data_IF_583045200797
#
_entry.id   IF_583045200797
#
_cell.length_a   1.000
_cell.length_b   1.000
_cell.length_c   1.000
_cell.angle_alpha   90.00
_cell.angle_beta   90.00
_cell.angle_gamma   90.00
#
_symmetry.space_group_name_H-M   'P 1'
#
loop_
_entity.id
_entity.type
_entity.pdbx_description
1 polymer ?
#
# COMPACT_ATOMS: atom_id res chain seq x y z
N UNK A 1 -2.40 7.84 14.78
CA UNK A 1 -2.66 8.45 13.30
C UNK A 1 -2.15 7.76 11.77
N UNK A 2 -3.40 7.65 11.32
CA UNK A 2 -2.79 6.86 10.17
C UNK A 2 -2.55 7.32 8.91
N UNK A 3 -2.48 8.79 9.06
CA UNK A 3 -1.21 9.43 7.99
C UNK A 3 -1.33 10.67 8.40
N UNK A 4 -0.18 11.33 8.08
CA UNK A 4 -0.01 12.71 8.84
C UNK A 4 0.66 13.60 7.56
N UNK A 5 0.07 15.00 7.42
CA UNK A 5 -0.18 15.99 6.42
C UNK A 5 0.85 17.17 6.93
N UNK A 6 1.87 17.58 6.16
CA UNK A 6 2.98 18.58 6.37
C UNK A 6 3.69 19.59 4.77
N UNK A 7 2.74 20.47 4.89
CA UNK A 7 2.85 21.88 3.84
C UNK A 7 1.94 20.55 2.60
N UNK A 8 1.86 20.68 0.79
CA UNK A 8 1.43 19.91 0.41
C UNK A 8 1.44 18.84 0.07
N UNK A 9 2.34 17.58 0.79
CA UNK A 9 2.91 16.47 0.92
C UNK A 9 1.92 15.73 2.60
N UNK A 10 1.75 14.68 1.99
CA UNK A 10 0.84 13.90 3.28
C UNK A 10 1.87 11.99 3.36
N UNK A 11 2.34 11.77 3.76
CA UNK A 11 2.56 10.52 4.29
C UNK A 11 1.59 9.37 5.42
N UNK A 12 1.25 8.20 4.41
CA UNK A 12 0.41 7.27 5.39
C UNK A 12 1.81 6.74 6.42
N UNK A 13 1.00 6.16 7.75
CA UNK A 13 1.59 5.01 8.28
C UNK A 13 1.73 3.71 7.40
N UNK A 14 2.63 2.74 7.56
CA UNK A 14 2.00 1.67 7.21
C UNK A 14 1.05 0.43 7.31
N UNK A 15 0.76 0.15 6.43
CA UNK A 15 -0.85 -0.13 6.29
C UNK A 15 -1.09 -1.71 5.61
N UNK A 16 -1.49 -2.24 6.14
CA UNK A 16 -1.74 -4.03 6.21
C UNK A 16 -3.16 -4.19 5.78
N UNK A 17 -3.15 -5.28 5.11
CA UNK A 17 -4.30 -5.94 4.68
C UNK A 17 -5.58 -6.09 5.18
N UNK A 18 -5.96 -5.23 5.98
CA UNK A 18 -7.37 -5.22 6.76
C UNK A 18 -8.26 -5.08 6.30
N UNK A 19 -9.76 -5.83 6.84
CA UNK A 19 -11.07 -5.34 7.00
C UNK A 19 -11.61 -4.97 8.62
N UNK A 20 -11.84 -4.19 8.65
CA UNK A 20 -13.07 -3.90 9.96
C UNK A 20 -11.74 -3.95 10.71
N UNK A 21 -10.76 -3.47 10.69
CA UNK A 21 -9.41 -3.46 11.75
C UNK A 21 -8.57 -4.92 11.82
N UNK A 22 -9.33 -6.15 10.87
CA UNK A 22 -9.06 -7.50 10.85
C UNK A 22 -8.12 -7.86 9.53
N UNK A 23 -6.87 -8.47 10.09
CA UNK A 23 -5.96 -8.98 8.93
C UNK A 23 -6.67 -9.50 8.35
N UNK A 24 -7.27 -9.72 6.49
CA UNK A 24 -7.78 -10.53 5.97
C UNK A 24 -7.17 -12.14 5.38
N UNK A 25 -5.11 -11.71 5.77
CA UNK A 25 -4.33 -13.04 5.36
C UNK A 25 -3.61 -13.08 6.28
N UNK A 26 -2.47 -13.95 6.63
CA UNK A 26 -1.71 -14.08 7.04
C UNK A 26 -0.59 -14.75 6.58
N UNK A 27 0.89 -14.85 6.99
CA UNK A 27 1.71 -15.48 6.50
C UNK A 27 3.05 -15.30 5.68
N UNK A 28 3.84 -15.99 5.62
CA UNK A 28 5.04 -15.34 4.34
C UNK A 28 4.50 -15.97 2.85
N UNK A 29 4.70 -15.37 1.78
CA UNK A 29 4.89 -15.40 1.14
C UNK A 29 5.51 -16.44 0.24
N UNK A 30 5.38 -17.37 -0.40
CA UNK A 30 6.09 -18.82 -0.89
C UNK A 30 5.87 -19.95 -0.29
N UNK A 31 5.88 -19.18 1.10
CA UNK A 31 5.32 -20.43 2.44
C UNK A 31 3.62 -20.78 2.64
N UNK A 32 3.17 -19.53 3.05
CA UNK A 32 1.91 -19.91 3.33
C UNK A 32 1.19 -19.48 2.87
N UNK A 33 1.54 -18.07 1.72
CA UNK A 33 0.59 -17.69 0.75
C UNK A 33 1.41 -17.34 -0.63
N UNK A 34 0.26 -17.64 -1.59
CA UNK A 34 0.93 -17.64 -2.68
C UNK A 34 1.00 -15.91 -3.51
N UNK A 35 1.73 -16.36 -4.96
CA UNK A 35 1.59 -14.69 -5.49
C UNK A 35 0.10 -14.15 -5.98
N UNK A 36 -0.64 -14.71 -6.31
CA UNK A 36 -2.23 -14.22 -6.50
C UNK A 36 -2.65 -13.59 -5.22
N UNK A 37 -3.06 -14.18 -4.33
CA UNK A 37 -3.09 -13.64 -2.89
C UNK A 37 -2.44 -12.55 -2.28
N UNK A 38 -0.94 -12.71 -2.40
CA UNK A 38 -0.15 -11.35 -2.04
C UNK A 38 -0.09 -10.28 -3.34
N UNK A 39 -0.76 -10.40 -4.28
CA UNK A 39 -1.25 -9.05 -5.13
C UNK A 39 -2.31 -8.65 -4.57
N UNK A 40 -3.50 -9.06 -4.19
CA UNK A 40 -4.84 -8.99 -3.68
C UNK A 40 -4.44 -8.18 -2.66
N UNK A 41 -3.75 -8.89 -0.89
CA UNK A 41 -3.31 -8.23 -0.28
C UNK A 41 -2.63 -6.69 -0.40
N UNK A 42 -1.71 -6.21 -1.43
CA UNK A 42 -1.21 -5.37 -2.12
C UNK A 42 -2.15 -4.24 -1.93
N UNK A 43 -3.29 -5.05 -2.68
CA UNK A 43 -4.58 -4.40 -3.61
C UNK A 43 -5.18 -3.64 -2.13
N UNK A 44 -5.34 -4.47 -1.08
CA UNK A 44 -6.11 -4.07 -0.28
C UNK A 44 -5.23 -2.72 1.08
N UNK A 45 -4.14 -3.61 0.61
CA UNK A 45 -2.99 -2.85 1.81
C UNK A 45 -3.14 -0.96 0.99
N UNK A 46 -3.00 -0.58 0.05
CA UNK A 46 -2.80 0.20 -0.19
C UNK A 46 -4.45 1.36 -0.59
N UNK A 47 -5.53 0.17 -0.33
CA UNK A 47 -7.06 0.90 -0.71
C UNK A 47 -7.11 1.54 0.92
N UNK A 48 -6.65 1.02 1.88
CA UNK A 48 -6.39 1.40 3.22
C UNK A 48 -5.77 2.61 3.45
N UNK A 49 -4.37 2.78 2.52
CA UNK A 49 -4.06 3.76 2.50
C UNK A 49 -4.43 4.85 2.26
N UNK A 50 -4.94 4.86 0.81
CA UNK A 50 -5.91 5.89 0.23
C UNK A 50 -7.21 6.13 1.28
N UNK A 51 -7.59 4.76 2.08
CA UNK A 51 -9.19 5.67 3.02
C UNK A 51 -8.53 6.73 3.88
N UNK A 52 -6.95 6.33 4.66
CA UNK A 52 -6.31 6.85 5.60
C UNK A 52 -6.12 8.40 4.74
N UNK A 53 -5.55 8.42 3.90
CA UNK A 53 -5.55 10.02 3.03
C UNK A 53 -6.56 10.63 3.13
N UNK A 54 -7.53 9.87 2.66
CA UNK A 54 -9.15 10.91 2.16
C UNK A 54 -9.68 10.98 3.90
N UNK A 55 -9.75 10.13 4.54
CA UNK A 55 -10.36 10.79 5.84
C UNK A 55 -9.11 12.22 6.82
N UNK A 56 -7.95 12.13 5.86
CA UNK A 56 -7.30 13.25 6.96
C UNK A 56 -7.93 14.34 5.79
N UNK A 57 -7.82 14.86 4.64
CA UNK A 57 -8.09 15.54 3.69
C UNK A 57 -9.17 15.52 3.00
N UNK A 58 -10.26 14.87 3.73
CA UNK A 58 -11.44 14.88 2.96
C UNK A 58 -11.81 14.12 2.11
N UNK A 59 -11.20 14.44 0.74
CA UNK A 59 -11.34 13.36 -0.22
C UNK A 59 -10.17 13.18 -1.15
N UNK A 60 -10.03 12.01 -2.30
CA UNK A 60 -8.89 11.98 -3.41
C UNK A 60 -8.71 12.61 -4.60
N UNK A 61 -9.60 13.67 -4.25
CA UNK A 61 -9.91 14.65 -6.22
C UNK A 61 -8.69 15.47 -6.25
N UNK A 62 -7.63 16.20 -5.40
CA UNK A 62 -6.80 17.11 -5.40
C UNK A 62 -5.24 16.25 -5.18
N UNK A 63 -5.26 14.70 -4.65
CA UNK A 63 -4.28 13.93 -4.14
C UNK A 63 -3.36 13.24 -5.64
N UNK A 64 -2.01 13.07 -5.52
CA UNK A 64 -1.30 12.49 -6.42
C UNK A 64 -0.18 11.62 -5.71
N UNK A 65 0.06 10.39 -6.40
CA UNK A 65 0.82 9.30 -5.64
C UNK A 65 2.21 9.80 -6.12
N UNK A 66 2.93 9.83 -5.15
CA UNK A 66 4.40 10.47 -5.33
C UNK A 66 5.34 8.99 -5.47
N UNK A 67 5.23 8.41 -4.12
CA UNK A 67 6.24 6.96 -3.42
C UNK A 67 5.26 6.32 -3.18
N UNK A 68 5.58 5.04 -3.42
CA UNK A 68 5.15 3.96 -2.79
C UNK A 68 6.04 2.87 -2.22
N UNK A 69 6.34 2.48 -1.46
CA UNK A 69 7.08 1.28 -0.90
C UNK A 69 6.42 0.12 -0.57
N UNK A 70 6.73 -0.67 -0.97
CA UNK A 70 5.86 -2.46 -0.47
C UNK A 70 7.16 -3.12 -0.24
N UNK A 71 6.75 -3.73 1.14
CA UNK A 71 7.28 -4.55 1.91
C UNK A 71 6.67 -5.76 1.74
N UNK A 72 7.47 -7.20 1.59
CA UNK A 72 6.42 -8.22 1.09
C UNK A 72 7.13 -9.50 2.44
N UNK A 73 6.42 -9.77 3.16
CA UNK A 73 6.89 -10.92 4.04
C UNK A 73 7.06 -12.18 3.35
N UNK A 74 8.47 -12.42 2.63
CA UNK A 74 8.50 -13.86 1.92
C UNK A 74 9.54 -14.54 1.94
N UNK A 75 9.98 -16.16 1.73
CA UNK A 75 10.56 -16.99 1.93
C UNK A 75 12.44 -16.38 0.93
N UNK A 76 13.34 -17.12 1.91
CA UNK A 76 14.51 -16.81 1.14
C UNK A 76 14.82 -16.93 -0.67
N UNK A 77 15.29 -16.35 -1.51
CA UNK A 77 15.01 -16.57 -2.80
C UNK A 77 14.46 -16.01 -3.44
N UNK A 78 12.75 -15.85 -2.75
CA UNK A 78 11.68 -15.37 -3.16
C UNK A 78 12.14 -13.83 -4.33
N UNK A 79 12.30 -13.47 -5.52
CA UNK A 79 12.22 -12.71 -6.16
C UNK A 79 10.44 -11.63 -7.11
N UNK A 80 9.88 -12.11 -6.85
CA UNK A 80 8.47 -11.24 -7.64
C UNK A 80 8.22 -10.55 -6.76
N UNK A 81 8.55 -10.04 -5.95
CA UNK A 81 8.22 -8.55 -5.29
C UNK A 81 7.35 -7.71 -5.85
N UNK A 82 8.29 -7.30 -7.11
CA UNK A 82 7.58 -6.39 -8.02
C UNK A 82 6.22 -6.59 -8.50
N UNK A 83 5.95 -8.11 -9.25
CA UNK A 83 4.68 -8.48 -9.18
C UNK A 83 3.62 -8.36 -8.13
N UNK A 84 3.82 -8.81 -6.72
CA UNK A 84 3.17 -8.56 -5.50
C UNK A 84 2.90 -7.17 -5.87
N UNK A 85 3.64 -6.43 -5.72
CA UNK A 85 3.67 -4.52 -5.80
C UNK A 85 2.48 -4.17 -6.63
N UNK A 86 1.83 -4.60 -7.96
CA UNK A 86 1.47 -4.51 -9.13
C UNK A 86 -0.01 -4.87 -8.58
N UNK A 87 -0.60 -5.43 -7.63
CA UNK A 87 -1.64 -5.07 -7.12
C UNK A 87 -2.12 -3.89 -6.28
N UNK A 88 -0.59 -2.97 -5.52
CA UNK A 88 -0.75 -1.92 -5.29
C UNK A 88 -1.20 -1.17 -6.17
N UNK A 89 -0.46 -1.50 -7.08
CA UNK A 89 -0.28 0.03 -8.30
C UNK A 89 -1.78 -0.19 -9.52
N UNK A 90 -2.16 -0.93 -9.24
CA UNK A 90 -3.32 -1.41 -9.99
C UNK A 90 -4.89 -0.73 -9.39
N UNK A 91 -4.58 -0.97 -8.07
CA UNK A 91 -5.74 0.32 -7.37
C UNK A 91 -5.63 1.62 -7.31
N UNK A 92 -3.95 2.04 -7.50
CA UNK A 92 -3.92 3.47 -8.04
C UNK A 92 -4.35 3.65 -8.68
N UNK A 93 -3.96 3.25 -9.51
CA UNK A 93 -4.28 3.58 -11.26
C UNK A 93 -6.32 3.46 -11.66
N UNK A 94 -6.81 2.88 -10.52
CA UNK A 94 -8.15 2.71 -10.99
C UNK A 94 -8.94 3.75 -9.80
N UNK A 95 -8.54 3.89 -8.75
CA UNK A 95 -8.96 5.02 -7.92
C UNK A 95 -8.57 6.23 -8.23
N UNK A 96 -7.19 6.48 -8.61
CA UNK A 96 -6.45 7.99 -9.49
C UNK A 96 -6.44 8.01 -10.88
N UNK A 97 -6.43 7.51 -11.56
CA UNK A 97 -6.36 7.39 -13.01
C UNK A 97 -4.71 7.96 -13.04
N UNK A 98 -4.41 8.42 -13.82
CA UNK A 98 -2.82 9.05 -14.56
C UNK A 98 -2.43 9.34 -13.01
N UNK A 99 -3.21 10.36 -11.76
CA UNK A 99 -2.31 10.55 -10.45
C UNK A 99 -1.67 9.39 -9.92
N UNK A 100 -2.45 8.15 -10.17
CA UNK A 100 -1.81 7.15 -9.65
C UNK A 100 -0.66 6.48 -10.08
N UNK A 101 -0.19 6.48 -10.95
CA UNK A 101 1.44 6.70 -11.46
C UNK A 101 2.50 7.28 -10.80
N UNK A 102 3.18 6.19 -9.69
CA UNK A 102 4.06 6.19 -8.37
C UNK A 102 5.38 5.64 -8.21
N UNK A 103 5.98 6.20 -8.42
CA UNK A 103 7.84 5.90 -7.97
C UNK A 103 7.70 4.98 -7.14
N UNK A 104 8.05 3.61 -7.29
CA UNK A 104 7.73 2.07 -6.22
C UNK A 104 9.44 1.61 -5.99
N UNK A 105 8.84 1.06 -4.71
CA UNK A 105 10.15 0.15 -4.17
C UNK A 105 9.01 -1.08 -3.77
N UNK A 106 10.02 -2.21 -4.36
CA UNK A 106 9.14 -3.38 -3.69
C UNK A 106 10.19 -4.64 -3.07
N UNK A 107 10.13 -4.70 -1.58
CA UNK A 107 11.45 -4.87 -1.18
C UNK A 107 10.97 -6.87 -0.17
N UNK A 108 11.50 -7.89 -0.08
CA UNK A 108 11.46 -8.62 0.73
C UNK A 108 11.99 -8.35 2.32
N UNK A 109 10.79 -8.56 3.47
CA UNK A 109 11.11 -8.40 4.42
C UNK A 109 10.73 -9.70 5.26
N UNK A 110 11.51 -10.10 6.23
CA UNK A 110 11.46 -11.47 6.84
C UNK A 110 9.77 -11.48 7.94
N UNK A 111 9.53 -10.63 8.14
CA UNK A 111 8.22 -10.44 8.93
C UNK A 111 7.47 -8.89 9.47
N UNK A 112 5.80 -9.13 8.93
CA UNK A 112 5.36 -8.20 9.11
C UNK A 112 4.82 -7.90 10.25
N UNK A 113 3.73 -6.74 11.15
CA UNK A 113 2.73 -6.28 12.24
C UNK A 113 2.05 -7.62 12.06
N UNK A 114 1.69 -8.25 12.87
CA UNK A 114 0.74 -9.35 12.99
C UNK A 114 0.72 -10.30 12.39
N UNK A 115 1.96 -10.64 11.27
CA UNK A 115 2.17 -11.45 10.40
C UNK A 115 1.42 -11.14 8.84
N UNK A 116 0.97 -10.01 8.94
CA UNK A 116 0.70 -9.73 7.71
C UNK A 116 1.87 -10.44 6.25
N UNK A 117 1.62 -10.29 5.11
CA UNK A 117 2.35 -11.17 3.80
C UNK A 117 3.16 -10.27 3.56
N UNK A 118 1.92 -8.55 3.33
CA UNK A 118 2.30 -7.29 2.56
C UNK A 118 1.84 -6.02 3.56
N UNK A 119 2.85 -5.46 3.42
CA UNK A 119 2.26 -3.96 4.00
C UNK A 119 2.86 -2.31 3.50
N UNK A 120 2.35 -1.66 2.93
CA UNK A 120 2.57 -0.50 1.76
C UNK A 120 3.02 0.79 2.99
N UNK A 121 4.19 1.56 2.47
CA UNK A 121 3.81 2.62 2.79
C UNK A 121 3.39 4.19 1.12
N UNK A 122 2.42 5.03 1.54
CA UNK A 122 2.08 6.03 0.34
C UNK A 122 2.82 7.52 1.12
N UNK A 123 3.82 8.12 -0.18
CA UNK A 123 3.63 9.51 0.08
C UNK A 123 3.10 9.94 -1.47
N UNK A 124 2.09 11.30 -0.87
CA UNK A 124 1.19 11.96 -2.17
C UNK A 124 1.51 13.17 -2.09
N UNK A 125 1.16 14.01 -2.82
CA UNK A 125 0.93 15.29 -2.95
C UNK A 125 -1.23 15.55 -2.81
N UNK A 126 -0.90 16.70 -2.03
CA UNK A 126 -2.43 17.12 -1.67
C UNK A 126 -2.69 18.60 -2.47
N UNK A 127 -3.27 18.72 -3.46
CA UNK A 127 -3.48 19.94 -3.81
C UNK A 127 -4.04 20.96 -2.91
N UNK A 128 -3.41 22.46 -3.06
CA UNK A 128 -4.21 23.13 -2.47
C UNK A 128 -5.97 23.32 -2.45
N UNK A 129 -6.73 23.04 -1.14
CA UNK A 129 -8.30 22.82 -1.10
C UNK A 129 -8.57 24.29 -1.97
N UNK A 130 -9.09 24.18 -3.26
CA UNK A 130 -10.05 25.22 -4.17
C UNK A 130 -10.78 25.95 -3.21
#
# INVERSE_FOLDING_TARGET
>A
MPAVVHGDLVWTAGMTPRRAGELVVRGVVGADVDLATAREAAGLAIGNALTAIAETVGDLGGVRALKLTVFVAAVDGFTQHPAVADGASAVLRERLGERGIVARSAVGVRTLPSGAPVEVELVAAVGASA
#
